data_IF_857299268681
#
_entry.id   IF_857299268681
#
_cell.length_a   1.000
_cell.length_b   1.000
_cell.length_c   1.000
_cell.angle_alpha   90.00
_cell.angle_beta   90.00
_cell.angle_gamma   90.00
#
_symmetry.space_group_name_H-M   'P 1'
#
loop_
_entity.id
_entity.type
_entity.pdbx_description
1 polymer ?
#
# COMPACT_ATOMS: atom_id res chain seq x y z
N UNK A 1 43.50 -20.81 -23.52
CA UNK A 1 42.81 -21.55 -22.34
C UNK A 1 42.62 -20.40 -21.53
N UNK A 2 40.98 -20.81 -21.29
CA UNK A 2 40.32 -19.90 -20.04
C UNK A 2 40.71 -18.67 -19.21
N UNK A 3 39.77 -17.49 -19.18
CA UNK A 3 38.11 -17.76 -18.66
C UNK A 3 37.61 -16.00 -18.71
N UNK A 4 36.39 -16.81 -19.52
CA UNK A 4 35.68 -15.06 -19.15
C UNK A 4 35.11 -15.20 -18.14
N UNK A 5 35.31 -14.53 -17.25
CA UNK A 5 35.52 -14.20 -16.11
C UNK A 5 33.93 -13.43 -16.30
N UNK A 6 32.51 -14.29 -16.41
CA UNK A 6 31.13 -13.64 -16.08
C UNK A 6 30.98 -12.72 -14.75
N UNK A 7 31.05 -11.47 -15.43
CA UNK A 7 30.90 -10.39 -14.00
C UNK A 7 29.46 -10.80 -13.82
N UNK A 8 29.26 -10.78 -12.17
CA UNK A 8 27.99 -10.81 -11.73
C UNK A 8 26.79 -10.27 -11.57
N UNK A 9 25.92 -9.93 -12.74
CA UNK A 9 25.03 -9.25 -13.31
C UNK A 9 24.60 -7.91 -12.36
N UNK A 10 25.14 -7.11 -12.25
CA UNK A 10 24.91 -5.89 -12.12
C UNK A 10 23.45 -4.95 -12.50
N UNK A 11 21.66 -5.42 -12.74
CA UNK A 11 21.01 -5.34 -12.66
C UNK A 11 19.87 -5.69 -12.33
N UNK A 12 19.85 -6.42 -11.49
CA UNK A 12 17.95 -7.03 -11.17
C UNK A 12 17.75 -6.40 -9.51
N UNK A 13 18.78 -5.55 -8.75
CA UNK A 13 18.41 -5.08 -7.70
C UNK A 13 17.29 -4.08 -7.68
N UNK A 14 16.17 -3.78 -8.74
CA UNK A 14 15.23 -3.17 -9.00
C UNK A 14 13.99 -4.18 -8.41
N UNK A 15 13.43 -3.98 -7.31
CA UNK A 15 11.68 -3.76 -7.01
C UNK A 15 10.94 -4.95 -7.34
N UNK A 16 10.91 -5.58 -6.48
CA UNK A 16 9.74 -6.96 -6.08
C UNK A 16 8.57 -6.12 -6.47
N UNK A 17 7.99 -6.61 -7.51
CA UNK A 17 6.73 -6.15 -8.24
C UNK A 17 5.40 -5.78 -6.64
N UNK A 18 4.53 -4.71 -6.91
CA UNK A 18 3.19 -4.79 -5.97
C UNK A 18 2.25 -5.96 -6.05
N UNK A 19 2.86 -6.97 -6.90
CA UNK A 19 1.72 -8.04 -7.40
C UNK A 19 2.70 -9.40 -6.41
N UNK A 20 4.09 -9.25 -6.21
CA UNK A 20 4.88 -10.63 -5.41
C UNK A 20 4.63 -9.94 -4.08
N UNK A 21 4.45 -8.53 -3.53
CA UNK A 21 4.33 -8.21 -2.18
C UNK A 21 2.63 -8.54 -1.52
N UNK A 22 1.70 -8.12 -2.70
CA UNK A 22 0.35 -8.33 -2.32
C UNK A 22 0.27 -10.37 -2.12
N UNK A 23 0.89 -11.21 -2.81
CA UNK A 23 1.13 -12.64 -2.59
C UNK A 23 1.63 -12.66 -1.74
N UNK A 24 2.70 -12.17 -1.39
CA UNK A 24 3.60 -12.61 0.09
C UNK A 24 2.22 -11.95 1.35
N UNK A 25 1.77 -11.26 1.31
CA UNK A 25 0.93 -10.92 2.41
C UNK A 25 -0.26 -11.47 2.65
N UNK A 26 -0.99 -12.43 1.49
CA UNK A 26 -2.29 -12.99 1.64
C UNK A 26 -1.55 -14.32 2.01
N UNK A 27 -0.37 -14.71 1.83
CA UNK A 27 -0.15 -15.55 2.53
C UNK A 27 0.51 -15.12 4.12
N UNK A 28 0.26 -14.10 4.63
CA UNK A 28 0.67 -13.88 6.24
C UNK A 28 1.95 -13.29 6.36
N UNK A 29 2.50 -12.89 5.14
CA UNK A 29 4.02 -12.01 5.48
C UNK A 29 4.46 -10.50 5.80
N UNK A 30 4.56 -10.43 7.32
CA UNK A 30 4.29 -8.99 7.43
C UNK A 30 5.11 -7.88 6.55
N UNK A 31 6.65 -8.72 6.76
CA UNK A 31 7.50 -7.73 5.44
C UNK A 31 7.42 -7.13 4.69
N UNK A 32 6.29 -8.00 3.62
CA UNK A 32 5.72 -8.07 2.47
C UNK A 32 4.63 -6.32 2.12
N UNK A 33 3.85 -6.74 3.55
CA UNK A 33 3.45 -5.42 3.95
C UNK A 33 3.96 -3.94 4.48
N UNK A 34 5.34 -4.09 4.64
CA UNK A 34 6.07 -3.07 5.30
C UNK A 34 6.49 -2.88 4.22
N UNK A 35 6.50 -3.39 3.49
CA UNK A 35 7.85 -2.65 2.07
C UNK A 35 6.55 -2.16 1.31
N UNK A 36 5.16 -2.00 1.03
CA UNK A 36 4.00 -1.99 0.57
C UNK A 36 3.53 -0.86 1.04
N UNK A 37 4.18 -0.31 2.47
CA UNK A 37 3.56 0.51 2.64
C UNK A 37 4.50 1.92 3.17
N UNK A 38 6.03 1.60 2.94
CA UNK A 38 7.09 2.17 2.27
C UNK A 38 6.49 3.12 1.34
N UNK A 39 6.35 2.33 0.15
CA UNK A 39 6.15 3.08 -1.25
C UNK A 39 4.72 3.55 -1.12
N UNK A 40 3.59 3.43 -0.40
CA UNK A 40 2.43 3.74 -0.79
C UNK A 40 1.65 4.73 0.10
N UNK A 41 2.47 4.78 1.37
CA UNK A 41 2.35 5.53 2.21
C UNK A 41 1.81 7.19 2.39
N UNK A 42 2.29 7.83 0.97
CA UNK A 42 2.71 8.57 0.92
C UNK A 42 1.53 9.36 -0.16
N UNK A 43 1.11 8.27 -0.89
CA UNK A 43 0.11 8.69 -1.73
C UNK A 43 -1.90 8.50 -0.63
N UNK A 44 -1.43 7.45 0.05
CA UNK A 44 -2.94 7.55 0.93
C UNK A 44 -2.83 8.49 1.68
N UNK A 45 -1.72 8.77 2.85
CA UNK A 45 -1.85 10.24 3.29
C UNK A 45 -2.33 11.33 2.49
N UNK A 46 -1.64 11.78 1.67
CA UNK A 46 -2.31 12.61 0.43
C UNK A 46 -3.87 12.99 0.18
N UNK A 47 -3.68 11.97 -0.15
CA UNK A 47 -5.74 11.90 -0.45
C UNK A 47 -6.04 11.48 0.79
N UNK A 48 -6.02 11.25 1.62
CA UNK A 48 -6.74 11.55 3.28
C UNK A 48 -6.85 12.42 3.86
N UNK A 49 -5.52 13.50 3.64
CA UNK A 49 -5.13 14.85 3.98
C UNK A 49 -6.10 15.67 3.14
N UNK A 50 -5.58 15.44 1.97
CA UNK A 50 -6.74 16.32 1.47
C UNK A 50 -8.09 16.27 1.14
N UNK A 51 -8.70 15.40 1.81
CA UNK A 51 -10.27 15.06 2.20
C UNK A 51 -10.25 16.05 3.67
N UNK A 52 -9.53 15.42 4.66
CA UNK A 52 -9.82 15.52 6.12
C UNK A 52 -9.45 17.28 6.57
N UNK A 53 -8.31 18.01 5.72
CA UNK A 53 -7.62 18.69 6.11
C UNK A 53 -7.09 18.68 7.35
N UNK A 54 -7.17 17.50 8.19
CA UNK A 54 -6.38 17.56 9.32
C UNK A 54 -5.72 16.14 9.49
N UNK A 55 -4.21 16.34 9.79
CA UNK A 55 -3.10 15.68 9.97
C UNK A 55 -3.52 14.26 11.06
N UNK A 56 -3.74 14.19 11.87
CA UNK A 56 -3.94 13.34 12.95
C UNK A 56 -4.86 12.46 12.52
N UNK A 57 -5.99 13.09 11.89
CA UNK A 57 -7.41 11.68 11.56
C UNK A 57 -6.66 11.91 10.15
N UNK A 58 -6.05 12.18 9.15
CA UNK A 58 -5.44 11.80 8.17
C UNK A 58 -4.49 10.43 8.28
N UNK A 59 -3.51 10.73 9.41
CA UNK A 59 -2.87 9.54 9.63
C UNK A 59 -3.44 8.29 10.15
N UNK A 60 -4.68 8.35 11.36
CA UNK A 60 -5.52 7.56 11.09
C UNK A 60 -6.17 6.13 10.08
N UNK A 61 -6.35 7.55 9.06
CA UNK A 61 -7.07 6.52 7.70
C UNK A 61 -6.09 5.99 7.14
N UNK A 62 -5.15 6.66 7.06
CA UNK A 62 -3.78 5.65 6.31
C UNK A 62 -3.67 4.39 7.13
N UNK A 63 -3.60 4.18 8.54
CA UNK A 63 -3.23 3.05 9.30
C UNK A 63 -4.43 2.00 9.11
N UNK A 64 -5.95 2.74 8.81
CA UNK A 64 -6.97 1.73 8.68
C UNK A 64 -7.02 1.04 7.57
N UNK A 65 -6.44 1.93 6.22
CA UNK A 65 -6.21 1.36 5.07
C UNK A 65 -5.56 0.26 4.85
N UNK A 66 -3.96 0.60 5.42
CA UNK A 66 -3.42 -1.17 5.51
C UNK A 66 -3.80 -2.05 6.62
N UNK A 67 -4.60 -1.94 7.41
CA UNK A 67 -4.85 -2.63 8.25
C UNK A 67 -6.19 -3.26 7.45
N UNK A 68 -7.26 -2.88 7.07
CA UNK A 68 -7.92 -2.77 6.10
C UNK A 68 -7.30 -4.14 4.89
N UNK A 69 -5.92 -3.31 4.04
CA UNK A 69 -5.40 -4.55 3.06
C UNK A 69 -4.72 -5.56 3.95
N UNK A 70 -4.11 -5.80 4.86
CA UNK A 70 -3.66 -6.99 5.35
C UNK A 70 -5.13 -8.24 5.79
N UNK A 71 -6.21 -7.46 6.65
CA UNK A 71 -7.58 -8.48 6.40
C UNK A 71 -7.92 -8.85 4.87
N UNK A 72 -7.70 -7.76 3.71
CA UNK A 72 -8.62 -8.16 2.54
C UNK A 72 -7.86 -9.20 1.75
N UNK A 73 -6.76 -9.38 2.04
CA UNK A 73 -5.49 -9.82 0.86
C UNK A 73 -5.74 -11.59 1.28
N UNK A 74 -6.63 -11.62 2.38
CA UNK A 74 -6.81 -13.38 2.06
C UNK A 74 -8.00 -13.71 0.97
N UNK A 75 -8.37 -12.71 0.11
CA UNK A 75 -9.00 -12.38 -1.23
C UNK A 75 -8.69 -12.59 -2.28
N UNK A 76 -8.66 -13.44 -3.28
CA UNK A 76 -7.65 -13.59 -4.45
C UNK A 76 -7.31 -11.99 -5.05
N UNK A 77 -5.84 -11.46 -5.72
CA UNK A 77 -5.07 -10.38 -5.23
C UNK A 77 -5.71 -9.70 -6.70
N UNK A 78 -5.53 -8.50 -6.85
CA UNK A 78 -6.04 -7.89 -7.64
C UNK A 78 -4.45 -6.94 -8.21
N UNK A 79 -4.71 -7.28 -9.85
CA UNK A 79 -3.47 -6.88 -10.56
C UNK A 79 -2.83 -5.44 -9.81
N UNK A 80 -1.41 -5.39 -10.06
CA UNK A 80 -0.66 -4.29 -9.43
C UNK A 80 -1.52 -2.89 -9.94
N UNK A 81 -1.51 -2.97 -11.15
CA UNK A 81 -2.05 -1.66 -12.21
C UNK A 81 -3.61 -1.33 -11.11
N UNK A 82 -4.50 -2.47 -10.30
CA UNK A 82 -5.13 -1.68 -10.41
C UNK A 82 -5.53 -1.43 -8.35
N UNK A 83 -4.10 -1.77 -8.01
CA UNK A 83 -3.62 -1.61 -6.28
C UNK A 83 -3.46 0.18 -6.09
N UNK A 84 -3.30 0.55 -6.88
CA UNK A 84 -3.07 2.09 -6.76
C UNK A 84 -4.27 3.12 -6.44
N UNK A 85 -5.42 2.37 -7.48
CA UNK A 85 -6.56 2.79 -7.90
C UNK A 85 -7.18 2.46 -6.88
N UNK A 86 -7.17 1.13 -5.85
CA UNK A 86 -7.76 0.53 -5.01
C UNK A 86 -7.27 1.40 -3.47
N UNK A 87 -6.23 1.56 -3.21
CA UNK A 87 -5.79 2.68 -2.45
C UNK A 87 -6.43 3.45 -2.55
N UNK A 88 -6.09 4.56 -3.60
CA UNK A 88 -6.87 5.83 -3.35
C UNK A 88 -8.43 5.71 -3.16
N UNK A 89 -9.06 4.86 -4.07
CA UNK A 89 -10.70 4.85 -3.78
C UNK A 89 -10.99 4.35 -2.41
N UNK A 90 -10.10 3.66 -1.36
CA UNK A 90 -10.41 3.47 0.23
C UNK A 90 -9.74 4.26 1.24
N UNK A 91 -8.57 5.04 0.68
CA UNK A 91 -8.53 5.97 1.15
C UNK A 91 -9.29 7.59 1.23
N UNK A 92 -10.00 7.56 0.19
CA UNK A 92 -11.22 8.42 0.01
C UNK A 92 -12.11 8.18 0.74
N UNK A 93 -13.33 6.51 0.51
CA UNK A 93 -13.99 6.25 1.37
C UNK A 93 -13.86 6.17 2.54
N UNK A 94 -12.92 6.11 3.16
CA UNK A 94 -12.45 5.91 4.86
C UNK A 94 -12.31 8.06 5.45
N UNK A 95 -12.08 8.50 4.67
CA UNK A 95 -11.89 9.71 4.93
C UNK A 95 -13.39 9.91 5.13
N UNK A 96 -14.04 10.09 4.36
CA UNK A 96 -15.31 10.30 4.14
C UNK A 96 -16.30 10.00 5.16
N UNK A 97 -15.98 8.54 5.61
CA UNK A 97 -16.72 7.89 6.73
C UNK A 97 -16.56 8.75 7.74
N UNK A 98 -15.49 9.24 8.40
CA UNK A 98 -14.65 9.87 9.17
C UNK A 98 -15.50 11.50 9.45
N UNK A 99 -16.04 11.96 7.93
CA UNK A 99 -16.74 13.04 8.11
C UNK A 99 -17.93 12.97 8.59
N UNK A 100 -18.54 11.72 8.09
CA UNK A 100 -19.97 11.40 8.43
C UNK A 100 -20.16 11.06 9.89
N UNK A 101 -19.18 11.16 11.00
CA UNK A 101 -19.21 10.21 11.94
C UNK A 101 -19.07 11.70 13.00
N UNK A 102 -18.71 12.86 12.82
CA UNK A 102 -18.62 14.13 13.47
C UNK A 102 -20.08 14.72 13.40
N UNK A 103 -20.65 14.46 14.96
CA UNK A 103 -21.81 15.17 15.06
C UNK A 103 -21.84 16.77 14.21
N UNK A 104 -22.66 16.99 13.26
CA UNK A 104 -23.51 18.52 12.95
C UNK A 104 -24.03 19.31 14.70
N UNK A 105 -22.91 20.41 14.48
CA UNK A 105 -23.58 21.10 15.43
C UNK A 105 -24.89 21.49 15.72
#
# INVERSE_FOLDING_TARGET
MSGTQALPSLGTCTRQADEELLTAISEGNPLALEKLYDRHSTLVYSVALGVLHDPDSAEDVLFDVFITLWRAAKIPILPAHQFTAWLAISSHRLAMAVLTKSPTP
#
